data_IF_828149866744
#
_entry.id   IF_828149866744
#
_cell.length_a   1.000
_cell.length_b   1.000
_cell.length_c   1.000
_cell.angle_alpha   90.00
_cell.angle_beta   90.00
_cell.angle_gamma   90.00
#
_symmetry.space_group_name_H-M   'P 1'
#
loop_
_entity.id
_entity.type
_entity.pdbx_description
1 polymer ?
#
# COMPACT_ATOMS: atom_id res chain seq x y z
N UNK A 1 4.09 -8.85 24.61
CA UNK A 1 4.73 -7.60 22.99
C UNK A 1 3.14 -7.94 21.97
N UNK A 2 2.31 -6.87 22.25
CA UNK A 2 1.55 -7.01 20.69
C UNK A 2 2.55 -7.07 19.58
N UNK A 3 2.25 -8.70 18.63
CA UNK A 3 2.54 -8.28 17.22
C UNK A 3 2.05 -7.30 16.56
N UNK A 4 2.69 -6.66 15.80
CA UNK A 4 1.99 -5.72 14.54
C UNK A 4 1.47 -6.65 13.79
N UNK A 5 0.11 -6.83 13.40
CA UNK A 5 -0.67 -6.97 12.05
C UNK A 5 -0.12 -6.14 11.47
N UNK A 6 -0.01 -6.87 10.29
CA UNK A 6 0.59 -5.57 9.09
C UNK A 6 -0.67 -4.94 8.91
N UNK A 7 -1.04 -3.66 8.67
CA UNK A 7 -2.14 -2.64 8.26
C UNK A 7 -1.88 -3.07 6.79
N UNK A 8 -3.33 -3.32 5.85
CA UNK A 8 -3.92 -3.12 4.87
C UNK A 8 -4.80 -2.38 4.57
N UNK A 9 -4.91 -1.47 3.49
CA UNK A 9 -5.23 -0.25 3.32
C UNK A 9 -6.73 -1.15 2.82
N UNK A 10 -6.77 -1.84 2.14
CA UNK A 10 -7.87 -2.63 1.86
C UNK A 10 -8.68 -3.10 3.05
N UNK A 11 -8.14 -2.85 4.33
CA UNK A 11 -9.01 -3.98 5.55
C UNK A 11 -9.35 -2.45 6.37
N UNK A 12 -8.44 -1.58 5.99
CA UNK A 12 -9.00 -0.18 6.44
C UNK A 12 -10.00 0.58 6.65
N UNK A 13 -11.14 0.43 6.37
CA UNK A 13 -12.31 0.62 6.94
C UNK A 13 -13.15 -0.14 7.71
N UNK A 14 -12.72 -1.27 7.88
CA UNK A 14 -13.56 -2.73 8.76
C UNK A 14 -13.06 -2.14 10.06
N UNK A 15 -11.70 -1.80 10.19
CA UNK A 15 -10.80 -2.19 11.28
C UNK A 15 -11.19 -0.36 12.20
N UNK A 16 -11.36 0.69 11.26
CA UNK A 16 -10.93 1.97 11.60
C UNK A 16 -12.75 2.18 12.18
N UNK A 17 -13.98 1.51 11.65
CA UNK A 17 -15.20 1.38 12.33
C UNK A 17 -15.38 0.96 13.60
N UNK A 18 -14.36 -0.10 13.78
CA UNK A 18 -14.72 -0.75 15.22
C UNK A 18 -14.19 0.52 16.21
N UNK A 19 -13.47 1.28 16.44
CA UNK A 19 -13.22 2.72 17.02
C UNK A 19 -13.98 3.34 16.84
N UNK A 20 -14.64 3.87 15.37
CA UNK A 20 -15.22 5.19 15.43
C UNK A 20 -16.59 4.82 15.16
N UNK A 21 -17.75 5.06 15.23
CA UNK A 21 -18.72 5.23 15.36
C UNK A 21 -19.34 5.89 13.66
N UNK A 22 -18.69 6.96 13.39
CA UNK A 22 -19.15 7.67 12.22
C UNK A 22 -17.83 7.99 11.51
N UNK A 23 -17.22 7.29 10.53
CA UNK A 23 -15.82 8.04 9.31
C UNK A 23 -16.04 7.52 8.67
N UNK A 24 -15.78 8.59 7.41
CA UNK A 24 -16.49 8.35 6.34
C UNK A 24 -14.85 8.02 5.91
N UNK A 25 -14.48 6.85 4.78
CA UNK A 25 -13.09 6.35 4.58
C UNK A 25 -12.68 6.87 3.50
N UNK A 26 -11.91 7.15 3.01
CA UNK A 26 -11.37 7.73 1.69
C UNK A 26 -10.44 6.52 1.27
N UNK A 27 -10.32 5.56 0.00
CA UNK A 27 -9.49 5.17 -0.53
C UNK A 27 -8.55 5.72 -1.75
N UNK A 28 -7.56 5.85 -1.85
CA UNK A 28 -6.65 6.31 -2.78
C UNK A 28 -5.82 5.28 -3.58
N UNK A 29 -5.02 5.60 -4.54
CA UNK A 29 -3.80 5.31 -4.88
C UNK A 29 -3.15 6.09 -5.40
N UNK A 30 -1.41 6.44 -5.12
CA UNK A 30 -0.72 7.89 -5.40
C UNK A 30 0.62 7.22 -5.95
N UNK A 31 1.82 7.26 -6.96
CA UNK A 31 2.31 7.06 -7.53
C UNK A 31 3.64 7.48 -6.62
N UNK A 32 4.02 6.32 -5.68
CA UNK A 32 5.33 6.28 -4.90
C UNK A 32 6.69 6.35 -4.94
N UNK A 33 7.16 6.31 -5.91
CA UNK A 33 8.18 6.26 -6.96
C UNK A 33 8.16 5.18 -8.41
N UNK A 34 9.20 6.31 -9.04
CA UNK A 34 9.61 5.39 -10.43
C UNK A 34 10.73 4.32 -10.56
N UNK A 35 10.71 3.21 -10.76
CA UNK A 35 11.43 2.19 -11.11
C UNK A 35 12.71 2.01 -12.08
N UNK A 36 13.50 3.22 -12.60
CA UNK A 36 13.93 3.22 -13.62
C UNK A 36 14.62 2.58 -14.51
N UNK A 37 15.31 1.40 -13.60
CA UNK A 37 15.87 -0.15 -14.17
C UNK A 37 15.41 -1.46 -13.83
N UNK A 38 15.77 -2.12 -14.82
CA UNK A 38 15.46 -3.76 -13.88
C UNK A 38 15.69 -3.79 -13.01
N UNK A 39 17.00 -3.86 -12.43
CA UNK A 39 17.50 -3.59 -11.05
C UNK A 39 16.64 -3.10 -9.99
N UNK A 40 15.91 -1.72 -10.10
CA UNK A 40 15.38 -1.23 -9.44
C UNK A 40 13.77 -1.65 -9.11
N UNK A 41 13.64 -2.56 -10.12
CA UNK A 41 12.45 -3.38 -9.95
C UNK A 41 12.81 -4.22 -9.02
N UNK A 42 13.53 -5.21 -9.40
CA UNK A 42 14.54 -6.65 -8.70
C UNK A 42 14.32 -6.44 -7.29
N UNK A 43 14.98 -5.21 -6.58
CA UNK A 43 15.25 -4.45 -5.70
C UNK A 43 13.76 -3.87 -4.74
N UNK A 44 12.84 -3.50 -5.32
CA UNK A 44 11.61 -2.78 -4.96
C UNK A 44 10.43 -4.25 -4.56
N UNK A 45 10.75 -5.40 -5.33
CA UNK A 45 10.01 -6.44 -5.10
C UNK A 45 10.45 -7.07 -4.52
N UNK A 46 11.78 -7.59 -3.67
CA UNK A 46 12.65 -8.04 -2.86
C UNK A 46 12.32 -7.60 -1.02
N UNK A 47 12.37 -6.61 -1.17
CA UNK A 47 12.36 -5.29 -0.15
C UNK A 47 10.99 -5.58 0.37
N UNK A 48 9.89 -5.89 -0.57
CA UNK A 48 8.30 -5.65 -0.67
C UNK A 48 7.76 -7.13 -0.34
N UNK A 49 7.90 -8.16 0.03
CA UNK A 49 7.49 -9.61 0.29
C UNK A 49 7.39 -10.18 -0.75
N UNK A 50 7.95 -9.93 -1.82
CA UNK A 50 7.51 -10.74 -2.85
C UNK A 50 9.05 -11.88 -3.03
N UNK A 51 9.03 -13.55 -2.95
CA UNK A 51 10.01 -14.19 -3.10
C UNK A 51 10.80 -13.90 -3.96
N UNK A 52 12.13 -14.61 -4.02
CA UNK A 52 13.36 -14.11 -5.06
C UNK A 52 12.69 -14.45 -6.50
N UNK A 53 12.01 -15.48 -7.05
CA UNK A 53 11.40 -15.80 -8.06
C UNK A 53 10.47 -14.98 -8.82
N UNK A 54 9.89 -14.44 -7.89
CA UNK A 54 8.66 -13.65 -8.37
C UNK A 54 9.44 -12.15 -8.72
N UNK A 55 10.24 -11.50 -7.84
CA UNK A 55 10.88 -10.73 -8.47
C UNK A 55 12.05 -10.40 -8.93
N UNK A 56 12.57 -11.71 -9.54
CA UNK A 56 13.69 -11.76 -11.06
C UNK A 56 12.33 -11.96 -12.20
N UNK A 57 11.25 -12.23 -11.68
CA UNK A 57 9.83 -12.41 -13.01
C UNK A 57 9.56 -11.20 -12.93
N UNK A 58 9.17 -10.60 -12.07
CA UNK A 58 8.66 -9.58 -12.59
C UNK A 58 9.99 -8.03 -12.98
N UNK A 59 11.08 -8.44 -12.71
CA UNK A 59 11.79 -7.95 -13.94
C UNK A 59 12.41 -8.01 -14.93
N UNK A 60 11.80 -9.07 -15.43
CA UNK A 60 11.84 -9.27 -16.80
C UNK A 60 10.43 -9.17 -17.53
N UNK A 61 9.64 -9.16 -16.77
CA UNK A 61 8.13 -8.93 -17.53
C UNK A 61 7.80 -7.17 -18.01
N UNK A 62 8.42 -6.42 -16.93
CA UNK A 62 7.69 -4.89 -16.60
C UNK A 62 8.68 -4.26 -17.39
N UNK A 63 8.14 -3.72 -18.35
CA UNK A 63 8.44 -2.47 -19.09
C UNK A 63 9.06 -1.45 -18.32
N UNK A 64 10.41 -0.96 -18.19
CA UNK A 64 11.19 0.15 -17.80
C UNK A 64 10.44 1.32 -18.48
N UNK A 65 10.28 2.35 -17.16
CA UNK A 65 10.32 2.59 -15.95
C UNK A 65 8.98 2.44 -15.38
N UNK A 66 8.41 1.43 -14.71
CA UNK A 66 6.95 1.50 -14.15
C UNK A 66 7.27 2.05 -12.45
N UNK A 67 5.93 2.91 -12.65
CA UNK A 67 6.05 3.58 -11.21
C UNK A 67 4.90 2.76 -10.54
N UNK A 68 5.54 2.42 -9.17
CA UNK A 68 5.06 1.86 -7.86
C UNK A 68 4.42 2.31 -7.41
N UNK A 69 3.10 2.50 -7.44
CA UNK A 69 1.92 2.70 -6.87
C UNK A 69 1.43 2.39 -5.07
N UNK A 70 1.30 3.26 -4.38
CA UNK A 70 1.46 2.64 -2.94
C UNK A 70 -0.68 3.19 -2.76
N UNK A 71 -1.34 2.32 -2.09
CA UNK A 71 -2.41 2.08 -1.40
C UNK A 71 -2.94 3.09 -0.32
N UNK A 72 -3.68 3.74 0.04
CA UNK A 72 -4.09 3.87 1.16
C UNK A 72 -5.57 3.93 1.43
N UNK A 73 -5.84 4.39 3.02
CA UNK A 73 -6.82 4.69 3.27
C UNK A 73 -6.86 5.96 4.45
N UNK A 74 -7.87 6.90 4.00
CA UNK A 74 -7.69 7.94 5.66
C UNK A 74 -9.20 8.22 5.94
N UNK A 75 -9.12 7.89 7.10
CA UNK A 75 -10.64 8.27 7.78
C UNK A 75 -10.81 9.86 7.99
N UNK A 76 -12.04 10.01 7.87
CA UNK A 76 -12.81 11.69 8.28
C UNK A 76 -13.59 10.90 9.23
N UNK A 77 -13.71 11.67 10.13
CA UNK A 77 -14.86 11.92 11.23
C UNK A 77 -15.31 13.41 10.96
N UNK A 78 -16.76 14.10 10.70
CA UNK A 78 -17.20 14.75 10.20
C UNK A 78 -17.60 15.39 12.30
N UNK A 79 -17.11 16.55 12.14
CA UNK A 79 -16.64 17.20 13.41
C UNK A 79 -17.90 17.38 14.07
N UNK A 80 -18.27 16.62 15.06
CA UNK A 80 -19.45 16.35 15.97
C UNK A 80 -19.80 18.35 16.10
N UNK A 81 -20.55 18.55 15.16
CA UNK A 81 -20.79 20.20 15.45
C UNK A 81 -22.23 20.31 16.64
N UNK A 82 -21.87 19.60 17.90
CA UNK A 82 -22.25 20.18 19.00
C UNK A 82 -23.07 21.81 19.25
#
# INVERSE_FOLDING_TARGET
MRLSSPFDAEEAPDIVRTVFDDVEVHTWDAPLVTLPTPESIKDSRRTRLSGAEQAERAARELAAPPAVTKRGASGCSPARLT
#
